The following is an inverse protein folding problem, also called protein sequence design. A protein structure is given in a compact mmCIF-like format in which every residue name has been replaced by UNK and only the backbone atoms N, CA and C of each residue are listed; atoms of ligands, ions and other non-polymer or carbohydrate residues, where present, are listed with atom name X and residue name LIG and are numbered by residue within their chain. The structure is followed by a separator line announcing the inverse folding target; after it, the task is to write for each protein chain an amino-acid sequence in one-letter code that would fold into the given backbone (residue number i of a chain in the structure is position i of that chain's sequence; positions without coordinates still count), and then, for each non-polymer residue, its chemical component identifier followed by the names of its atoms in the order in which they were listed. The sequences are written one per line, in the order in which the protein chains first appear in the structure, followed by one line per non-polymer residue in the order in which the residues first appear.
data_IF_143092917662
#
_entry.id   IF_143092917662
#
_cell.length_a   1.000
_cell.length_b   1.000
_cell.length_c   1.000
_cell.angle_alpha   90.00
_cell.angle_beta   90.00
_cell.angle_gamma   90.00
#
_symmetry.space_group_name_H-M   'P 1'
#
loop_
_entity.id
_entity.type
_entity.pdbx_description
1 polymer ?
#
# COMPACT_ATOMS: atom_id res chain seq x y z
N UNK A 1 -21.89 -18.56 -78.17
CA UNK A 1 -23.12 -18.56 -77.03
C UNK A 1 -22.27 -19.38 -75.83
N UNK A 2 -20.72 -19.77 -75.88
CA UNK A 2 -20.17 -20.29 -74.58
C UNK A 2 -19.37 -19.62 -73.30
N UNK A 3 -19.34 -18.54 -73.91
CA UNK A 3 -18.65 -17.57 -72.91
C UNK A 3 -19.28 -16.64 -71.68
N UNK A 4 -20.78 -16.82 -71.59
CA UNK A 4 -21.73 -16.32 -70.90
C UNK A 4 -21.67 -16.92 -69.66
N UNK A 5 -21.89 -18.16 -69.92
CA UNK A 5 -22.39 -19.36 -68.85
C UNK A 5 -20.87 -19.80 -67.87
N UNK A 6 -19.89 -19.32 -68.41
CA UNK A 6 -18.29 -19.47 -67.55
C UNK A 6 -17.87 -18.26 -66.88
N UNK A 7 -18.74 -17.06 -67.30
CA UNK A 7 -18.43 -16.17 -66.32
C UNK A 7 -19.38 -15.94 -65.28
N UNK A 8 -20.39 -16.45 -65.26
CA UNK A 8 -21.60 -16.86 -64.11
C UNK A 8 -21.00 -17.97 -62.96
N UNK A 9 -20.19 -18.64 -63.59
CA UNK A 9 -19.95 -19.94 -62.68
C UNK A 9 -18.90 -19.59 -62.26
N UNK A 10 -17.81 -18.71 -62.68
CA UNK A 10 -16.79 -18.37 -61.90
C UNK A 10 -17.63 -17.29 -60.82
N UNK A 11 -18.86 -16.40 -61.34
CA UNK A 11 -19.10 -15.60 -60.12
C UNK A 11 -19.80 -16.05 -58.95
N UNK A 12 -20.42 -16.93 -59.30
CA UNK A 12 -21.08 -18.44 -58.17
C UNK A 12 -20.76 -19.01 -57.51
N UNK A 13 -18.84 -19.00 -57.81
CA UNK A 13 -18.20 -19.96 -57.21
C UNK A 13 -17.17 -19.43 -55.80
N UNK A 14 -16.78 -17.51 -56.40
CA UNK A 14 -16.54 -16.66 -55.68
C UNK A 14 -17.58 -15.80 -54.65
N UNK A 15 -18.48 -16.08 -54.84
CA UNK A 15 -19.61 -16.25 -53.63
C UNK A 15 -20.45 -17.58 -52.80
N UNK A 16 -19.83 -18.71 -52.70
CA UNK A 16 -19.77 -19.71 -52.33
C UNK A 16 -18.17 -19.90 -51.57
N UNK A 17 -17.47 -18.78 -51.64
CA UNK A 17 -16.23 -19.24 -50.33
C UNK A 17 -16.72 -18.38 -49.15
N UNK A 18 -17.35 -19.81 -48.24
CA UNK A 18 -17.82 -19.34 -47.09
C UNK A 18 -16.91 -18.13 -46.39
N UNK A 19 -16.81 -16.86 -46.07
CA UNK A 19 -15.92 -16.52 -44.97
C UNK A 19 -15.74 -17.32 -43.93
N UNK A 20 -14.67 -18.13 -43.85
CA UNK A 20 -14.26 -18.79 -42.64
C UNK A 20 -13.81 -17.71 -41.88
N UNK A 21 -14.34 -16.83 -41.27
CA UNK A 21 -13.82 -16.01 -39.94
C UNK A 21 -13.43 -16.83 -39.38
N UNK A 22 -12.29 -17.38 -39.17
CA UNK A 22 -11.46 -17.86 -38.32
C UNK A 22 -11.64 -16.72 -37.23
N UNK A 23 -12.53 -17.19 -36.30
CA UNK A 23 -12.70 -16.41 -34.83
C UNK A 23 -11.40 -17.10 -34.28
N UNK A 24 -10.08 -16.26 -34.65
CA UNK A 24 -8.39 -16.61 -33.83
C UNK A 24 -9.51 -16.66 -32.25
N UNK A 25 -10.11 -17.68 -31.75
CA UNK A 25 -9.72 -17.82 -30.65
C UNK A 25 -8.74 -17.22 -29.63
N UNK A 26 -8.85 -15.81 -29.20
CA UNK A 26 -7.47 -15.39 -28.16
C UNK A 26 -7.21 -16.36 -26.95
N UNK A 27 -5.97 -17.08 -27.43
CA UNK A 27 -5.75 -17.92 -26.47
C UNK A 27 -5.87 -16.68 -24.76
N UNK A 28 -6.92 -17.09 -23.75
CA UNK A 28 -6.38 -16.71 -22.76
C UNK A 28 -5.34 -16.57 -21.77
N UNK A 29 -4.62 -15.98 -21.28
CA UNK A 29 -4.05 -15.96 -20.19
C UNK A 29 -4.46 -16.49 -18.95
N UNK A 30 -3.98 -17.55 -18.32
CA UNK A 30 -4.07 -18.44 -17.29
C UNK A 30 -3.95 -17.23 -15.61
N UNK A 31 -5.15 -17.05 -15.12
CA UNK A 31 -5.11 -15.89 -14.08
C UNK A 31 -4.95 -16.71 -13.14
N UNK A 32 -4.06 -16.22 -12.11
CA UNK A 32 -3.68 -16.83 -10.41
C UNK A 32 -4.39 -15.78 -9.15
N UNK A 33 -5.50 -16.10 -8.67
CA UNK A 33 -5.71 -15.18 -7.32
C UNK A 33 -5.47 -15.76 -5.81
N UNK A 34 -4.20 -15.05 -5.48
CA UNK A 34 -3.97 -15.16 -3.95
C UNK A 34 -4.87 -13.87 -3.25
N UNK A 35 -4.76 -14.99 -1.84
CA UNK A 35 -5.88 -14.12 -0.76
C UNK A 35 -4.80 -14.54 0.73
N UNK A 36 -4.84 -13.13 0.89
CA UNK A 36 -3.51 -12.81 2.23
C UNK A 36 -4.79 -12.65 3.17
N UNK A 37 -5.30 -12.69 4.57
CA UNK A 37 -5.43 -12.54 5.53
C UNK A 37 -4.61 -11.80 6.56
N UNK A 38 -5.31 -10.43 7.29
CA UNK A 38 -4.85 -9.49 8.15
C UNK A 38 -5.59 -9.32 8.78
N UNK A 39 -5.26 -9.27 10.39
CA UNK A 39 -5.38 -8.85 11.41
C UNK A 39 -4.91 -7.64 11.85
N UNK A 40 -5.15 -6.51 12.34
CA UNK A 40 -4.27 -5.06 12.82
C UNK A 40 -4.95 -5.21 14.35
N UNK A 41 -4.29 -4.94 15.38
CA UNK A 41 -4.66 -4.75 16.91
C UNK A 41 -5.78 -5.62 17.16
N UNK A 42 -5.61 -6.72 16.61
CA UNK A 42 -7.20 -7.54 16.59
C UNK A 42 -8.45 -6.93 16.55
N UNK A 43 -8.25 -5.89 15.78
CA UNK A 43 -9.75 -4.83 15.98
C UNK A 43 -9.86 -4.93 14.30
N UNK A 44 -9.03 -4.96 13.53
CA UNK A 44 -8.92 -4.63 11.95
C UNK A 44 -9.19 -5.43 11.00
N UNK A 45 -9.94 -6.21 10.25
CA UNK A 45 -9.69 -7.48 9.87
C UNK A 45 -10.20 -7.22 8.24
N UNK A 46 -9.02 -7.84 7.46
CA UNK A 46 -9.41 -7.56 5.86
C UNK A 46 -8.43 -8.37 5.13
N UNK A 47 -8.65 -8.72 3.89
CA UNK A 47 -8.11 -9.47 2.94
C UNK A 47 -7.34 -8.55 1.98
N UNK A 48 -6.11 -9.13 1.63
CA UNK A 48 -5.68 -8.58 0.36
C UNK A 48 -5.63 -9.59 -0.94
N UNK A 49 -6.51 -9.47 -1.52
CA UNK A 49 -6.16 -10.37 -2.93
C UNK A 49 -5.66 -9.72 -4.19
N UNK A 50 -4.75 -10.74 -4.51
CA UNK A 50 -3.67 -10.15 -5.48
C UNK A 50 -4.24 -11.23 -6.72
N UNK A 51 -4.02 -10.18 -8.01
CA UNK A 51 -4.40 -10.94 -8.73
C UNK A 51 -3.11 -11.10 -9.57
N UNK A 52 -2.20 -12.11 -10.04
CA UNK A 52 -1.55 -12.38 -11.33
C UNK A 52 -0.96 -13.17 -12.72
N UNK A 53 -0.61 -12.79 -13.17
CA UNK A 53 -0.58 -13.50 -14.61
C UNK A 53 0.56 -14.23 -15.24
N UNK A 54 0.78 -15.32 -15.79
CA UNK A 54 2.36 -15.55 -16.47
C UNK A 54 2.41 -15.27 -17.83
N UNK A 55 2.99 -14.34 -17.64
CA UNK A 55 3.36 -13.56 -19.66
C UNK A 55 4.98 -13.79 -19.20
N UNK A 56 5.05 -14.20 -21.07
CA UNK A 56 7.03 -14.64 -21.06
C UNK A 56 7.31 -15.21 -20.11
N UNK A 57 6.81 -16.16 -19.31
CA UNK A 57 7.10 -17.00 -18.64
C UNK A 57 7.78 -16.77 -17.53
N UNK A 58 7.30 -15.25 -16.48
CA UNK A 58 7.08 -14.60 -15.66
C UNK A 58 6.16 -14.67 -14.71
N UNK A 59 5.84 -14.03 -13.59
CA UNK A 59 4.50 -13.88 -13.17
C UNK A 59 4.56 -12.30 -12.75
N UNK A 60 3.40 -11.60 -13.28
CA UNK A 60 3.10 -9.99 -13.76
C UNK A 60 2.01 -10.12 -12.90
N UNK A 61 1.90 -8.75 -12.47
CA UNK A 61 0.56 -8.61 -11.07
C UNK A 61 -0.23 -7.51 -12.42
N UNK A 62 -1.65 -8.46 -12.55
CA UNK A 62 -2.92 -7.69 -12.92
C UNK A 62 -3.46 -7.16 -12.80
N UNK A 63 -3.94 -5.67 -12.75
CA UNK A 63 -4.72 -4.23 -12.72
C UNK A 63 -6.03 -4.70 -13.45
N UNK A 64 -7.44 -4.11 -12.82
CA UNK A 64 -8.90 -4.92 -13.51
C UNK A 64 -9.37 -5.65 -13.56
N UNK A 65 -8.88 -6.49 -12.49
CA UNK A 65 -9.72 -7.90 -12.22
C UNK A 65 -10.70 -7.51 -11.70
N UNK A 66 -12.20 -7.59 -11.70
CA UNK A 66 -13.21 -7.79 -10.80
C UNK A 66 -13.37 -9.05 -10.12
N UNK A 67 -13.35 -9.16 -8.93
CA UNK A 67 -13.31 -10.26 -7.94
C UNK A 67 -14.40 -9.81 -6.94
N UNK A 68 -15.13 -11.13 -6.58
CA UNK A 68 -16.07 -11.41 -5.84
C UNK A 68 -15.63 -12.03 -4.11
N UNK A 69 -15.35 -11.72 -3.10
CA UNK A 69 -15.10 -12.27 -2.33
C UNK A 69 -16.06 -13.27 -1.31
N UNK A 70 -16.12 -14.67 -1.34
CA UNK A 70 -16.94 -15.11 -0.05
C UNK A 70 -16.28 -16.07 1.36
N UNK A 71 -16.90 -15.82 2.25
CA UNK A 71 -17.03 -16.53 3.26
C UNK A 71 -16.97 -17.80 3.36
N UNK A 72 -16.70 -19.03 3.90
CA UNK A 72 -16.76 -20.22 4.14
C UNK A 72 -17.27 -21.36 2.68
N UNK A 73 -17.60 -20.99 1.70
CA UNK A 73 -18.35 -21.46 0.54
C UNK A 73 -19.25 -20.19 -0.78
N UNK A 74 -18.57 -20.09 -1.70
CA UNK A 74 -18.97 -19.38 -3.24
C UNK A 74 -20.48 -19.86 -3.96
N UNK A 75 -20.83 -20.99 -3.32
CA UNK A 75 -22.29 -21.16 -3.89
C UNK A 75 -23.27 -20.75 -3.10
N UNK A 76 -23.11 -20.12 -2.14
CA UNK A 76 -24.38 -19.59 -1.17
C UNK A 76 -24.05 -18.24 -1.32
N UNK A 77 -25.11 -17.38 -2.04
CA UNK A 77 -25.32 -15.88 -1.62
C UNK A 77 -25.14 -15.09 -0.47
N UNK A 78 -25.62 -16.13 0.68
CA UNK A 78 -25.50 -14.96 2.16
C UNK A 78 -24.09 -15.27 2.86
N UNK A 79 -23.17 -16.40 1.71
CA UNK A 79 -21.78 -15.70 2.02
C UNK A 79 -21.15 -14.94 1.31
N UNK A 80 -21.34 -14.12 1.00
CA UNK A 80 -20.86 -12.85 -0.12
C UNK A 80 -20.84 -12.33 0.96
N UNK A 81 -19.38 -11.18 0.85
CA UNK A 81 -18.73 -10.25 1.58
C UNK A 81 -18.03 -9.38 1.28
N UNK A 82 -17.88 -8.87 -0.01
CA UNK A 82 -17.90 -7.97 -1.24
C UNK A 82 -16.93 -8.14 -2.75
N UNK A 83 -17.19 -7.26 -3.13
CA UNK A 83 -16.50 -7.40 -4.39
C UNK A 83 -16.04 -6.17 -4.71
N UNK A 84 -14.74 -6.04 -5.79
CA UNK A 84 -13.75 -4.79 -6.23
C UNK A 84 -13.24 -5.23 -7.13
N UNK A 85 -12.19 -4.18 -7.72
CA UNK A 85 -11.48 -4.46 -8.94
C UNK A 85 -9.83 -4.37 -8.45
N UNK A 86 -8.89 -5.04 -8.83
CA UNK A 86 -7.72 -4.86 -8.61
C UNK A 86 -7.34 -3.60 -8.69
N UNK A 87 -6.51 -2.45 -8.08
CA UNK A 87 -5.78 -1.60 -8.67
C UNK A 87 -4.74 -1.91 -10.10
N UNK A 88 -3.89 -1.05 -10.30
CA UNK A 88 -2.92 -1.10 -11.04
C UNK A 88 -1.83 -2.22 -10.57
N UNK A 89 -0.92 -2.09 -9.37
CA UNK A 89 -0.60 -2.71 -8.93
C UNK A 89 -1.26 -4.43 -8.92
N UNK A 90 -2.29 -4.80 -8.90
CA UNK A 90 -3.20 -6.12 -9.29
C UNK A 90 -3.60 -6.63 -7.87
N UNK A 91 -3.61 -5.30 -6.95
CA UNK A 91 -4.47 -5.94 -5.63
C UNK A 91 -5.98 -4.93 -5.47
N UNK A 92 -6.50 -6.06 -4.63
CA UNK A 92 -7.77 -5.21 -3.91
C UNK A 92 -7.61 -5.59 -2.43
N UNK A 93 -7.96 -4.72 -2.09
CA UNK A 93 -8.36 -4.40 -0.49
C UNK A 93 -9.91 -4.50 0.16
N UNK A 94 -10.33 -5.53 1.11
CA UNK A 94 -11.42 -5.98 1.15
C UNK A 94 -11.31 -5.68 2.93
N UNK A 95 -11.69 -4.78 3.76
CA UNK A 95 -11.98 -5.10 5.22
C UNK A 95 -13.43 -6.10 5.45
N UNK A 96 -13.10 -6.89 6.40
CA UNK A 96 -14.42 -8.08 6.33
C UNK A 96 -15.31 -6.96 6.98
N UNK A 97 -16.54 -7.03 6.27
CA UNK A 97 -17.65 -6.32 6.74
C UNK A 97 -18.34 -6.43 8.16
N UNK A 98 -19.27 -6.18 8.52
CA UNK A 98 -20.06 -6.39 10.12
C UNK A 98 -20.84 -7.19 9.54
N UNK A 99 -21.61 -7.53 8.72
CA UNK A 99 -22.57 -8.46 7.84
C UNK A 99 -21.73 -9.76 8.04
N UNK A 100 -20.35 -10.23 7.74
CA UNK A 100 -19.76 -11.12 7.81
C UNK A 100 -19.43 -11.49 9.21
N UNK A 101 -19.59 -11.11 10.18
CA UNK A 101 -19.23 -11.61 11.53
C UNK A 101 -20.32 -12.81 12.15
N UNK A 102 -21.42 -13.02 11.47
CA UNK A 102 -22.19 -13.75 12.10
C UNK A 102 -21.69 -15.41 11.65
N UNK A 103 -20.86 -15.19 9.92
CA UNK A 103 -20.29 -16.82 9.80
C UNK A 103 -18.84 -16.60 10.44
N UNK A 104 -18.40 -15.43 10.51
CA UNK A 104 -17.03 -15.35 11.21
C UNK A 104 -16.85 -16.16 12.56
N UNK A 105 -17.98 -16.01 13.31
CA UNK A 105 -18.22 -16.25 14.63
C UNK A 105 -18.26 -18.31 14.66
N UNK A 106 -19.27 -18.46 13.81
CA UNK A 106 -19.36 -20.16 13.82
C UNK A 106 -18.47 -21.02 14.04
N UNK A 107 -17.25 -20.91 13.12
CA UNK A 107 -16.04 -21.57 13.65
C UNK A 107 -14.37 -21.00 13.85
N UNK A 108 -14.06 -21.80 14.39
CA UNK A 108 -12.69 -21.43 15.01
C UNK A 108 -11.60 -21.49 13.60
N UNK A 109 -11.93 -21.80 12.15
CA UNK A 109 -11.67 -21.81 11.39
C UNK A 109 -12.24 -21.06 10.33
N UNK A 110 -11.54 -20.53 9.18
CA UNK A 110 -12.71 -19.81 8.46
C UNK A 110 -12.32 -19.86 6.87
N UNK A 111 -12.69 -20.74 5.82
CA UNK A 111 -12.31 -20.47 4.36
C UNK A 111 -12.40 -19.16 3.83
N UNK A 112 -11.72 -18.29 3.26
CA UNK A 112 -12.24 -17.30 2.39
C UNK A 112 -11.65 -17.26 0.83
N UNK A 113 -12.66 -17.07 0.14
CA UNK A 113 -12.88 -17.71 -1.28
C UNK A 113 -12.73 -16.47 -2.25
N UNK A 114 -11.86 -16.27 -3.15
CA UNK A 114 -11.80 -14.86 -4.16
C UNK A 114 -12.21 -15.56 -5.53
N UNK A 115 -13.07 -14.83 -6.49
CA UNK A 115 -13.23 -15.78 -7.49
C UNK A 115 -13.24 -13.94 -8.36
N UNK A 116 -12.55 -14.79 -10.29
CA UNK A 116 -13.06 -14.24 -10.75
C UNK A 116 -13.64 -14.65 -11.96
N UNK A 117 -14.54 -13.77 -12.66
CA UNK A 117 -15.25 -14.46 -14.02
C UNK A 117 -13.99 -13.92 -14.75
N UNK A 118 -14.53 -15.12 -16.29
CA UNK A 118 -12.90 -14.75 -17.42
C UNK A 118 -13.93 -13.45 -17.80
N UNK A 119 -12.34 -13.16 -18.55
CA UNK A 119 -13.01 -11.52 -19.15
C UNK A 119 -11.93 -12.29 -21.12
N UNK A 120 -12.16 -11.28 -21.50
CA UNK A 120 -11.64 -11.06 -22.83
C UNK A 120 -9.80 -11.58 -22.86
N UNK A 121 -9.31 -11.39 -21.96
CA UNK A 121 -7.43 -11.63 -21.99
C UNK A 121 -7.13 -13.04 -20.90
N UNK A 122 -8.17 -13.08 -19.75
CA UNK A 122 -8.05 -14.14 -18.71
C UNK A 122 -9.01 -15.31 -18.63
N UNK A 123 -8.99 -16.31 -18.07
CA UNK A 123 -9.69 -17.21 -17.82
C UNK A 123 -10.03 -17.35 -16.37
N UNK A 124 -11.20 -17.57 -16.25
CA UNK A 124 -11.58 -17.01 -14.49
C UNK A 124 -10.71 -18.33 -13.61
N UNK A 125 -11.04 -17.52 -12.63
CA UNK A 125 -9.44 -17.49 -11.39
C UNK A 125 -10.72 -17.68 -10.03
N UNK A 126 -9.96 -18.91 -9.16
CA UNK A 126 -10.42 -19.25 -7.89
C UNK A 126 -8.98 -18.82 -7.08
N UNK A 127 -9.19 -18.09 -6.21
CA UNK A 127 -8.03 -18.04 -4.81
C UNK A 127 -8.61 -18.38 -3.42
N UNK A 128 -8.14 -19.11 -2.81
CA UNK A 128 -8.68 -19.71 -1.39
C UNK A 128 -7.77 -19.46 -0.32
N UNK A 129 -8.17 -18.69 0.76
CA UNK A 129 -6.86 -19.30 2.32
C UNK A 129 -7.71 -19.27 3.46
N UNK A 130 -7.57 -20.13 4.03
CA UNK A 130 -7.89 -21.10 5.18
C UNK A 130 -7.58 -20.58 6.27
N UNK A 131 -7.92 -19.69 7.20
CA UNK A 131 -7.32 -19.40 8.20
C UNK A 131 -8.10 -19.57 9.70
N UNK A 132 -7.00 -20.20 10.55
CA UNK A 132 -7.39 -19.99 11.75
C UNK A 132 -7.58 -18.38 12.72
N UNK A 133 -8.61 -18.68 13.40
CA UNK A 133 -8.59 -17.12 14.27
C UNK A 133 -7.18 -17.27 15.44
N UNK A 134 -6.44 -16.45 15.51
CA UNK A 134 -5.37 -16.01 16.24
C UNK A 134 -5.56 -14.61 16.82
N UNK A 135 -4.79 -14.19 17.55
CA UNK A 135 -4.57 -12.55 18.17
C UNK A 135 -3.13 -12.80 19.28
N UNK A 136 -2.53 -11.77 18.79
CA UNK A 136 -1.80 -11.51 19.78
C UNK A 136 -1.99 -10.57 21.20
N UNK A 137 -1.29 -10.47 22.13
CA UNK A 137 -1.45 -9.99 23.05
C UNK A 137 0.09 -9.45 23.12
N UNK A 138 0.37 -8.00 23.59
CA UNK A 138 1.47 -7.56 23.73
C UNK A 138 1.67 -6.81 24.89
N UNK A 139 3.18 -7.10 25.71
CA UNK A 139 2.93 -6.49 27.15
C UNK A 139 4.37 -6.23 27.30
N UNK A 140 4.76 -5.31 28.32
CA UNK A 140 6.04 -5.02 29.04
C UNK A 140 6.53 -5.39 30.21
N UNK A 141 7.28 -5.57 30.63
CA UNK A 141 7.69 -5.92 32.18
C UNK A 141 9.32 -4.96 32.17
N UNK A 142 9.44 -4.92 33.29
CA UNK A 142 10.89 -4.10 33.67
C UNK A 142 12.18 -4.63 33.12
N UNK A 143 12.95 -3.43 33.01
CA UNK A 143 14.21 -3.88 32.15
C UNK A 143 14.08 -3.73 30.85
N UNK A 144 12.89 -2.75 30.18
CA UNK A 144 12.48 -3.04 28.60
C UNK A 144 12.60 -4.25 28.13
N UNK A 145 12.00 -4.82 29.04
CA UNK A 145 11.51 -6.61 28.25
C UNK A 145 10.09 -6.24 27.61
N UNK A 146 10.08 -6.94 26.46
CA UNK A 146 8.61 -6.97 25.37
C UNK A 146 8.15 -8.08 25.79
N UNK A 147 7.24 -8.47 25.88
CA UNK A 147 6.25 -10.12 25.89
C UNK A 147 5.37 -10.06 25.02
N UNK A 148 5.39 -10.91 23.64
CA UNK A 148 4.02 -11.20 22.79
C UNK A 148 3.53 -12.28 23.02
N UNK A 149 2.15 -12.69 23.06
CA UNK A 149 1.32 -13.97 23.30
C UNK A 149 0.52 -14.13 21.90
N UNK A 150 1.04 -15.46 21.27
CA UNK A 150 -0.19 -15.68 20.28
C UNK A 150 -1.17 -16.43 21.20
N UNK A 151 -2.05 -16.31 20.88
CA UNK A 151 -3.57 -17.08 21.37
C UNK A 151 -4.20 -17.33 20.37
N UNK A 152 -4.25 -18.60 19.38
CA UNK A 152 -5.39 -19.57 19.22
C UNK A 152 -6.90 -19.79 19.58
N UNK A 153 -7.58 -19.92 18.61
CA UNK A 153 -8.91 -20.07 18.93
C UNK A 153 -9.47 -21.49 18.92
N UNK A 154 -9.07 -22.32 19.51
CA UNK A 154 -9.62 -23.92 19.64
C UNK A 154 -10.85 -24.23 20.23
N UNK A 155 -11.50 -25.10 19.92
CA UNK A 155 -13.28 -25.67 20.85
C UNK A 155 -13.70 -24.57 21.41
N UNK A 156 -13.60 -23.51 20.63
CA UNK A 156 -13.93 -21.95 21.56
C UNK A 156 -13.13 -21.46 22.59
N UNK A 157 -12.41 -22.09 22.72
CA UNK A 157 -11.55 -21.45 23.83
C UNK A 157 -10.15 -21.00 23.30
N UNK A 158 -8.85 -19.74 23.89
CA UNK A 158 -8.27 -19.40 23.49
C UNK A 158 -7.35 -19.71 24.01
N UNK A 159 -6.45 -20.74 23.15
CA UNK A 159 -5.47 -21.74 23.81
C UNK A 159 -3.81 -21.11 23.22
N UNK A 160 -2.91 -20.99 23.77
CA UNK A 160 -1.70 -20.12 23.88
C UNK A 160 -1.08 -20.88 22.75
N UNK A 161 -0.31 -20.54 21.42
CA UNK A 161 -0.05 -21.57 20.65
C UNK A 161 1.74 -21.52 20.74
N UNK A 162 2.46 -23.06 20.69
CA UNK A 162 3.93 -22.92 20.39
C UNK A 162 4.25 -23.36 19.02
N UNK A 163 5.83 -22.85 18.83
CA UNK A 163 6.59 -22.97 17.63
C UNK A 163 6.04 -21.94 16.90
N UNK A 164 5.29 -20.60 16.86
CA UNK A 164 4.99 -19.74 15.65
C UNK A 164 6.01 -18.53 15.78
N UNK A 165 6.55 -18.17 14.33
CA UNK A 165 7.36 -17.24 14.30
C UNK A 165 6.51 -16.19 14.31
N UNK A 166 7.60 -15.32 15.48
CA UNK A 166 7.24 -13.57 15.60
C UNK A 166 8.46 -12.50 15.35
N UNK A 167 7.76 -11.57 14.79
CA UNK A 167 8.81 -10.52 14.69
C UNK A 167 8.23 -9.47 16.06
N UNK A 168 9.74 -8.86 16.66
CA UNK A 168 9.02 -7.52 17.56
C UNK A 168 9.91 -6.43 17.18
N UNK A 169 9.30 -5.66 16.92
CA UNK A 169 9.99 -4.14 16.60
C UNK A 169 9.46 -2.90 16.42
N UNK A 170 10.02 -1.87 16.43
CA UNK A 170 9.48 -0.27 16.97
C UNK A 170 9.16 -0.20 14.95
N UNK A 171 7.74 0.26 15.33
CA UNK A 171 6.87 1.43 13.99
C UNK A 171 7.84 2.26 14.03
N UNK A 172 7.96 2.39 12.45
CA UNK A 172 8.70 3.84 11.56
C UNK A 172 8.08 3.76 10.56
N UNK A 173 8.09 5.05 10.03
CA UNK A 173 7.77 5.67 9.12
C UNK A 173 7.78 5.04 7.70
N UNK A 174 9.41 4.64 7.59
CA UNK A 174 9.83 3.51 6.27
C UNK A 174 9.86 2.01 6.67
N UNK A 175 9.30 1.76 7.68
CA UNK A 175 9.43 0.29 8.14
C UNK A 175 9.58 -0.15 9.27
N UNK A 176 9.60 -1.51 9.88
CA UNK A 176 10.16 -1.65 11.19
C UNK A 176 11.34 -1.78 11.68
N UNK A 177 11.62 -1.52 12.59
CA UNK A 177 12.96 -1.40 13.19
C UNK A 177 12.75 -2.58 14.50
N UNK A 178 13.54 -4.10 14.11
CA UNK A 178 13.79 -4.97 15.26
C UNK A 178 14.05 -4.23 16.54
N UNK A 179 13.72 -4.61 17.50
CA UNK A 179 14.06 -4.38 18.84
C UNK A 179 15.10 -4.60 18.95
N UNK A 180 16.21 -5.78 18.92
CA UNK A 180 17.33 -6.19 19.05
C UNK A 180 18.27 -6.61 17.77
N UNK A 181 19.21 -7.52 17.72
CA UNK A 181 19.92 -8.11 16.40
C UNK A 181 19.31 -9.19 16.13
N UNK A 182 18.36 -9.65 17.11
CA UNK A 182 17.20 -10.98 16.89
C UNK A 182 16.11 -10.22 15.69
N UNK A 183 16.53 -11.00 14.33
CA UNK A 183 15.39 -10.49 13.59
C UNK A 183 13.76 -11.23 13.45
N UNK A 184 13.93 -12.62 14.48
CA UNK A 184 12.52 -13.78 14.69
C UNK A 184 12.56 -14.30 16.19
N UNK A 185 11.75 -14.67 16.43
CA UNK A 185 11.70 -15.03 17.75
C UNK A 185 10.34 -15.95 17.61
N UNK A 186 10.63 -17.44 18.12
CA UNK A 186 9.70 -18.66 18.17
C UNK A 186 9.14 -18.48 19.46
N UNK A 187 7.34 -18.72 19.56
CA UNK A 187 6.75 -18.51 20.71
C UNK A 187 7.05 -19.85 21.35
N UNK A 188 7.07 -19.97 22.49
CA UNK A 188 7.56 -21.18 23.28
C UNK A 188 5.87 -21.97 23.90
N UNK A 189 6.11 -22.65 25.04
CA UNK A 189 5.59 -23.57 25.38
C UNK A 189 4.03 -23.09 26.02
N UNK A 190 4.60 -21.62 26.58
CA UNK A 190 3.40 -21.02 26.67
C UNK A 190 2.57 -20.45 26.15
N UNK A 191 3.54 -19.75 24.62
CA UNK A 191 2.70 -19.21 23.59
C UNK A 191 3.58 -17.91 23.60
N UNK A 192 4.29 -17.72 24.38
CA UNK A 192 5.06 -16.51 24.75
C UNK A 192 6.61 -16.49 24.09
N UNK A 193 6.74 -14.97 23.30
CA UNK A 193 8.05 -14.72 22.52
C UNK A 193 8.56 -13.84 23.79
N UNK A 194 9.82 -13.69 24.11
CA UNK A 194 9.94 -12.79 25.00
C UNK A 194 11.38 -11.76 24.14
N UNK A 195 11.68 -10.44 24.42
CA UNK A 195 12.32 -9.69 23.70
C UNK A 195 13.21 -8.53 24.18
N UNK A 196 14.47 -8.90 24.79
CA UNK A 196 14.71 -7.56 25.05
C UNK A 196 15.21 -6.25 24.16
N UNK A 197 14.70 -5.08 24.84
CA UNK A 197 14.73 -3.60 23.66
C UNK A 197 16.31 -3.10 23.59
N UNK A 198 17.02 -3.34 23.05
CA UNK A 198 18.45 -3.52 22.83
C UNK A 198 18.85 -1.34 22.26
N UNK A 199 17.86 -0.95 21.34
CA UNK A 199 17.92 0.21 21.03
C UNK A 199 18.01 1.49 21.87
N UNK A 200 19.03 2.22 22.22
CA UNK A 200 19.21 3.31 22.77
C UNK A 200 18.76 4.42 21.63
N UNK A 201 18.55 5.85 22.58
CA UNK A 201 18.28 7.17 21.59
C UNK A 201 17.29 7.35 20.88
N UNK A 202 16.43 5.93 20.48
CA UNK A 202 15.31 6.32 19.15
C UNK A 202 14.47 7.85 19.32
N UNK A 203 14.35 8.62 18.57
CA UNK A 203 13.65 9.27 18.89
C UNK A 203 12.31 8.89 19.06
N UNK A 204 11.47 9.00 19.67
CA UNK A 204 10.01 9.16 20.09
C UNK A 204 8.77 10.23 19.81
N UNK A 205 7.50 10.04 20.00
CA UNK A 205 6.82 11.39 20.11
C UNK A 205 6.96 12.47 20.94
N UNK A 206 6.27 13.75 20.84
CA UNK A 206 6.72 14.93 22.15
C UNK A 206 7.07 14.44 23.24
N UNK A 207 6.25 13.36 23.58
CA UNK A 207 6.68 12.61 25.27
C UNK A 207 7.27 11.73 25.28
N UNK A 208 8.33 11.22 24.26
CA UNK A 208 9.19 10.44 24.14
C UNK A 208 8.77 8.91 23.85
N UNK A 209 6.93 8.65 23.48
CA UNK A 209 6.69 7.04 23.11
C UNK A 209 7.33 6.43 21.78
N UNK A 210 7.83 5.66 21.92
CA UNK A 210 8.02 4.61 20.99
C UNK A 210 6.56 3.77 20.63
N UNK A 211 6.04 3.23 19.56
CA UNK A 211 4.79 2.26 19.00
C UNK A 211 5.65 1.22 19.06
N UNK A 212 5.39 0.21 19.93
CA UNK A 212 6.23 -1.16 19.57
C UNK A 212 4.80 -2.16 19.17
N UNK A 213 5.59 -3.03 18.40
CA UNK A 213 4.90 -3.99 17.48
C UNK A 213 5.09 -5.31 17.39
N UNK A 214 4.55 -6.68 17.57
CA UNK A 214 4.56 -7.73 17.48
C UNK A 214 3.62 -8.44 15.91
N UNK A 215 4.33 -9.30 15.08
CA UNK A 215 3.49 -9.30 14.36
C UNK A 215 4.26 -10.74 13.79
N UNK A 216 3.39 -11.66 13.14
CA UNK A 216 2.95 -12.61 12.39
C UNK A 216 2.61 -12.33 11.24
N UNK A 217 3.88 -12.65 10.48
CA UNK A 217 3.91 -12.54 9.22
C UNK A 217 3.95 -13.62 8.05
N UNK A 218 3.13 -13.76 6.88
CA UNK A 218 3.22 -14.49 6.12
C UNK A 218 3.30 -16.29 6.37
N UNK A 219 2.25 -15.96 7.67
CA UNK A 219 1.49 -17.39 8.17
C UNK A 219 0.69 -18.29 7.57
N UNK A 220 0.61 -19.47 6.63
CA UNK A 220 -0.57 -20.21 5.61
C UNK A 220 -1.57 -20.14 6.97
N UNK A 221 -1.48 -20.45 8.02
CA UNK A 221 -2.95 -20.66 9.16
C UNK A 221 -3.21 -19.50 9.70
N UNK A 222 -2.68 -18.66 10.12
CA UNK A 222 -3.11 -17.39 10.74
C UNK A 222 -3.11 -16.15 10.07
N UNK A 223 -2.39 -16.70 9.27
CA UNK A 223 -2.36 -14.98 7.72
C UNK A 223 -1.04 -14.08 8.71
N UNK A 224 -1.47 -12.84 8.57
CA UNK A 224 -0.56 -11.57 8.71
C UNK A 224 -1.82 -11.22 10.38
N UNK A 225 -0.82 -11.24 11.04
CA UNK A 225 -1.11 -10.80 12.67
C UNK A 225 -0.49 -9.35 13.00
N UNK A 226 -0.84 -8.29 13.88
CA UNK A 226 -0.21 -7.40 14.23
C UNK A 226 -0.62 -7.24 15.32
N UNK A 227 -0.22 -6.80 16.39
CA UNK A 227 -0.85 -5.58 17.94
C UNK A 227 0.41 -4.80 18.24
N UNK A 228 -0.16 -3.86 18.39
CA UNK A 228 0.50 -2.69 18.88
C UNK A 228 0.64 -2.12 20.57
N UNK A 229 1.82 -1.39 21.04
CA UNK A 229 1.61 -1.03 22.76
C UNK A 229 2.92 0.14 22.50
N UNK A 230 1.97 1.35 22.92
CA UNK A 230 2.84 2.39 23.51
C UNK A 230 3.97 2.56 24.74
N UNK A 231 4.96 2.95 24.83
CA UNK A 231 5.69 2.81 25.72
C UNK A 231 6.33 4.40 25.70
N UNK A 232 7.28 4.42 27.08
CA UNK A 232 8.20 5.77 27.05
C UNK A 232 9.38 5.50 26.93
N UNK A 233 9.84 4.94 25.67
CA UNK A 233 11.27 4.35 26.18
C UNK A 233 12.06 5.33 25.33
N UNK A 234 11.41 5.71 23.95
CA UNK A 234 12.02 7.19 23.27
C UNK A 234 12.31 8.57 23.89
N UNK A 235 13.24 9.02 23.05
CA UNK A 235 13.79 10.32 23.61
C UNK A 235 12.71 11.02 22.89
N UNK A 236 12.26 12.10 24.01
CA UNK A 236 11.56 13.18 23.27
C UNK A 236 11.75 13.68 22.08
N UNK A 237 10.86 13.69 20.71
CA UNK A 237 11.36 14.94 19.79
C UNK A 237 10.61 16.30 19.98
N UNK A 238 10.89 17.11 20.14
CA UNK A 238 10.84 18.48 19.85
C UNK A 238 10.69 18.82 18.36
N UNK A 239 10.11 18.99 17.21
CA UNK A 239 9.88 19.64 16.49
C UNK A 239 10.07 21.12 16.75
N UNK A 240 10.76 21.81 16.61
CA UNK A 240 10.88 23.59 16.45
C UNK A 240 11.10 23.62 14.92
N UNK A 241 9.90 23.63 14.22
CA UNK A 241 9.91 24.31 12.87
C UNK A 241 10.58 25.43 12.75
N UNK A 242 11.50 25.38 12.25
CA UNK A 242 12.32 26.84 11.94
C UNK A 242 12.14 26.99 10.49
N UNK A 243 11.28 27.17 10.11
CA UNK A 243 10.48 27.55 8.54
C UNK A 243 11.07 28.69 8.52
N UNK A 244 11.60 29.63 9.07
CA UNK A 244 12.38 31.12 9.17
C UNK A 244 13.06 31.18 8.64
N UNK A 245 13.83 30.40 9.25
CA UNK A 245 15.37 29.80 9.06
C UNK A 245 16.16 29.52 7.69
N UNK A 246 15.04 28.49 7.10
CA UNK A 246 15.32 27.88 5.87
C UNK A 246 14.99 28.66 4.60
N UNK A 247 14.60 29.97 4.36
CA UNK A 247 14.35 30.29 3.16
C UNK A 247 15.43 32.01 3.12
N UNK A 248 16.15 31.35 2.05
CA UNK A 248 17.35 31.83 2.26
C UNK A 248 17.29 33.43 1.23
N UNK A 249 15.53 33.65 1.01
CA UNK A 249 15.14 34.73 0.39
C UNK A 249 13.55 35.15 0.65
N UNK A 250 13.28 34.88 1.72
CA UNK A 250 11.72 34.96 1.87
C UNK A 250 11.58 35.90 3.48
N UNK A 251 12.43 36.86 4.06
CA UNK A 251 12.19 37.58 4.84
C UNK A 251 12.94 39.00 4.76
N UNK A 252 12.80 39.79 5.17
CA UNK A 252 13.20 41.19 5.74
C UNK A 252 14.05 40.86 6.92
N UNK A 253 15.31 41.35 6.63
CA UNK A 253 15.99 41.30 7.79
C UNK A 253 16.82 39.72 7.68
N UNK A 254 16.53 38.86 6.94
CA UNK A 254 17.29 37.33 7.10
C UNK A 254 17.90 37.57 5.88
N UNK A 255 18.61 38.28 5.22
CA UNK A 255 19.78 38.07 4.33
C UNK A 255 20.63 39.11 4.24
N UNK A 256 21.90 38.22 4.26
CA UNK A 256 22.82 38.95 4.00
C UNK A 256 23.15 40.88 3.65
N UNK A 257 23.56 41.18 4.75
CA UNK A 257 23.65 42.96 4.19
C UNK A 257 23.97 43.17 3.25
N UNK A 258 25.32 42.54 2.48
CA UNK A 258 25.74 42.87 1.48
C UNK A 258 24.74 42.68 0.44
N UNK A 259 23.86 41.72 0.34
CA UNK A 259 22.68 41.36 -0.85
C UNK A 259 21.98 42.22 -0.49
N UNK A 260 21.43 43.02 0.78
CA UNK A 260 20.54 43.93 0.40
C UNK A 260 21.00 45.19 -0.17
N UNK A 261 22.03 45.40 0.20
CA UNK A 261 23.19 46.51 0.20
C UNK A 261 23.33 46.44 -1.37
N UNK A 262 23.67 45.76 -1.80
CA UNK A 262 23.74 45.64 -3.49
C UNK A 262 22.23 45.83 -4.51
N UNK A 263 21.30 45.42 -3.89
CA UNK A 263 19.80 45.15 -4.50
C UNK A 263 19.36 46.92 -4.58
N UNK A 264 19.31 47.52 -3.22
CA UNK A 264 19.22 48.76 -3.01
C UNK A 264 20.00 49.91 -3.95
N UNK A 265 21.53 49.31 -3.86
CA UNK A 265 22.43 50.16 -4.58
C UNK A 265 22.21 50.09 -6.42
N UNK A 266 21.81 48.88 -6.69
CA UNK A 266 20.84 48.76 -8.12
C UNK A 266 20.06 49.99 -8.69
N UNK A 267 19.06 49.75 -7.56
CA UNK A 267 17.67 50.27 -8.29
C UNK A 267 18.08 51.90 -7.66
N UNK A 268 18.69 52.57 -6.82
CA UNK A 268 19.05 53.90 -6.74
C UNK A 268 20.12 54.31 -7.81
N UNK A 269 20.76 53.13 -8.46
CA UNK A 269 21.75 53.63 -9.52
C UNK A 269 20.56 53.65 -11.07
N UNK A 270 19.76 53.15 -10.97
CA UNK A 270 18.55 52.81 -12.11
C UNK A 270 18.03 54.12 -12.10
N UNK A 271 17.10 54.66 -10.91
CA UNK A 271 17.14 55.86 -10.76
C UNK A 271 17.76 57.16 -10.98
N UNK A 272 19.17 57.21 -10.61
CA UNK A 272 19.63 58.34 -11.00
C UNK A 272 20.37 58.81 -12.46
N UNK A 273 20.37 57.72 -13.05
CA UNK A 273 20.09 57.56 -14.62
C UNK A 273 19.16 58.09 -15.33
N UNK A 274 17.76 57.60 -14.96
CA UNK A 274 16.90 57.60 -15.32
C UNK A 274 16.96 59.30 -15.09
N UNK A 275 16.82 60.20 -13.86
CA UNK A 275 16.49 61.52 -13.75
C UNK A 275 17.61 62.48 -14.38
N UNK A 276 18.88 61.46 -14.79
CA UNK A 276 19.95 62.61 -15.60
C UNK A 276 19.69 62.50 -16.95
N UNK A 277 18.81 61.69 -17.39
CA UNK A 277 18.11 61.31 -19.16
C UNK A 277 16.96 62.57 -18.99
N UNK A 278 16.14 62.76 -17.64
CA UNK A 278 14.90 63.41 -17.65
C UNK A 278 15.94 65.29 -17.90
N UNK A 279 16.76 65.53 -17.56
CA UNK A 279 17.53 66.54 -16.75
C UNK A 279 17.94 67.03 -18.54
N UNK A 280 19.03 66.18 -18.93
CA UNK A 280 19.38 66.32 -20.43
C UNK A 280 18.20 66.47 -21.24
N UNK A 281 16.91 65.75 -20.85
CA UNK A 281 15.70 66.12 -22.13
C UNK A 281 15.22 67.45 -22.13
N UNK A 282 14.85 67.78 -20.67
CA UNK A 282 14.77 69.41 -20.40
C UNK A 282 15.51 69.97 -21.30
N UNK A 283 16.68 70.01 -20.91
CA UNK A 283 17.94 70.86 -21.45
C UNK A 283 18.15 71.32 -22.75
N UNK A 284 17.91 69.43 -23.47
CA UNK A 284 17.59 69.89 -24.92
C UNK A 284 16.15 70.67 -25.53
N UNK A 285 15.28 70.08 -25.05
CA UNK A 285 14.26 71.15 -25.04
C UNK A 285 14.08 72.78 -24.93
N UNK A 286 14.82 73.28 -23.57
CA UNK A 286 15.04 74.25 -24.01
C UNK A 286 15.78 75.17 -24.61
N UNK A 287 16.90 74.11 -25.50
CA UNK A 287 18.02 74.67 -26.67
C UNK A 287 16.97 74.88 -28.00
N UNK A 288 16.25 74.26 -27.78
CA UNK A 288 15.29 73.69 -29.19
C UNK A 288 13.93 75.07 -29.38
N UNK A 289 14.18 75.68 -28.20
CA UNK A 289 13.35 76.92 -28.02
C UNK A 289 13.47 77.97 -27.77
N UNK A 290 14.89 78.32 -27.96
CA UNK A 290 15.73 79.30 -28.42
C UNK A 290 16.07 79.53 -29.85
#
# INVERSE_FOLDING_TARGET
MRMKNVFKIIAFVVYLIPTFLLAATVEKNTLVLGVKYYSDNNAAQYLVISAKSKIDGKFQKIGNIAVKVFITNDSNKNNFIGAGITTERGEFILFIPPSAKTEWVKSATQNFIAVSAATKLYEEARGEANITKAKIKIDTADGKIVNAKLLVLTDSVWKPMTGVEMVIAVKRLDGNLNISETATYTTDAAGVVTGEFKRDSLPGDSKGNLVLLANVIDNDIYGNLSAEINVPWGKPLIYTTNYNNRSLFARRGHSPFWLEFLAYGIIIAVWVVIIYLVIQIKKIVKLGLE
#
